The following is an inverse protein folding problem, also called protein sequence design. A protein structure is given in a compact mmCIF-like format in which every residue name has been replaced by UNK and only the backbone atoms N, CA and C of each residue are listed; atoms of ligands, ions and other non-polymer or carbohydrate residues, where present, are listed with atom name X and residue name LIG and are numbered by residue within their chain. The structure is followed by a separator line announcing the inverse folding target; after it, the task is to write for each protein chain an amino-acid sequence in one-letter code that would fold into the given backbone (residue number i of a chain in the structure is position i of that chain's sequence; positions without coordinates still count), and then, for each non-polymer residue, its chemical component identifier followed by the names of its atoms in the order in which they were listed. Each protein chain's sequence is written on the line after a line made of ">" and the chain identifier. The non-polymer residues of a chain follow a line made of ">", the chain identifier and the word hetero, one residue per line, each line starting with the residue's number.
data_IF_715841947410
#
_entry.id   IF_715841947410
#
_cell.length_a   1.000
_cell.length_b   1.000
_cell.length_c   1.000
_cell.angle_alpha   90.00
_cell.angle_beta   90.00
_cell.angle_gamma   90.00
#
_symmetry.space_group_name_H-M   'P 1'
#
loop_
_entity.id
_entity.type
_entity.pdbx_description
1 polymer ?
#
# COMPACT_ATOMS: atom_id res chain seq x y z
N UNK A 1 22.20 -15.51 -0.45
CA UNK A 1 22.00 -14.76 -0.13
C UNK A 1 21.77 -14.41 1.43
N UNK A 2 22.24 -13.06 2.31
CA UNK A 2 21.81 -12.82 3.57
C UNK A 2 21.27 -11.53 3.69
N UNK A 3 20.17 -11.15 3.91
CA UNK A 3 20.33 -9.89 4.04
C UNK A 3 20.73 -9.11 5.18
N UNK A 4 21.08 -7.88 5.15
CA UNK A 4 21.42 -6.79 6.09
C UNK A 4 20.42 -6.23 6.88
N UNK A 5 20.20 -6.39 8.07
CA UNK A 5 19.15 -5.05 9.04
C UNK A 5 20.26 -3.78 8.98
N UNK A 6 19.59 -3.27 9.07
CA UNK A 6 20.05 -1.20 8.91
C UNK A 6 19.64 -1.30 10.39
N UNK A 7 20.07 -0.41 10.65
CA UNK A 7 20.04 0.39 11.96
C UNK A 7 19.10 1.62 11.92
N UNK A 8 18.53 2.17 13.36
CA UNK A 8 17.49 2.77 13.12
C UNK A 8 17.98 4.09 12.42
N UNK A 9 19.57 4.83 12.73
CA UNK A 9 20.18 6.09 12.40
C UNK A 9 20.04 5.92 10.58
N UNK A 10 20.43 4.82 10.17
CA UNK A 10 20.56 4.63 9.03
C UNK A 10 18.68 4.40 8.19
N UNK A 11 18.18 3.64 8.86
CA UNK A 11 16.36 4.20 8.21
C UNK A 11 16.16 5.75 8.14
N UNK A 12 16.24 6.57 9.52
CA UNK A 12 15.92 7.98 9.43
C UNK A 12 16.55 8.06 8.19
N UNK A 13 17.98 8.23 8.05
CA UNK A 13 18.89 8.63 7.08
C UNK A 13 18.30 8.79 5.60
N UNK A 14 17.88 7.19 5.66
CA UNK A 14 16.69 7.04 4.20
C UNK A 14 15.85 7.67 4.18
N UNK A 15 15.10 7.96 5.26
CA UNK A 15 13.48 8.01 5.09
C UNK A 15 13.70 9.51 4.73
N UNK A 16 14.14 10.42 5.90
CA UNK A 16 14.64 11.86 5.19
C UNK A 16 15.32 12.07 3.98
N UNK A 17 16.20 11.57 3.47
CA UNK A 17 16.44 11.87 1.96
C UNK A 17 14.89 11.10 1.09
N UNK A 18 13.96 10.72 1.33
CA UNK A 18 12.58 10.38 0.91
C UNK A 18 11.84 11.34 0.96
N UNK A 19 11.71 12.15 1.63
CA UNK A 19 11.18 12.54 2.51
C UNK A 19 11.35 14.30 1.80
N UNK A 20 12.52 14.93 1.52
CA UNK A 20 13.31 16.01 1.29
C UNK A 20 12.93 16.39 -0.43
N UNK A 21 11.88 16.07 -1.10
CA UNK A 21 11.15 16.20 -1.91
C UNK A 21 10.14 17.35 -1.95
N UNK A 22 10.96 18.77 -1.52
CA UNK A 22 10.33 19.71 -0.99
C UNK A 22 10.50 20.82 -2.43
N UNK A 23 9.07 21.17 -2.83
CA UNK A 23 8.55 22.11 -3.57
C UNK A 23 9.90 22.25 -5.11
N UNK A 24 9.00 21.54 -6.05
CA UNK A 24 9.89 22.33 -7.35
C UNK A 24 9.45 23.81 -7.21
N UNK A 25 10.64 24.27 -6.68
CA UNK A 25 10.76 25.52 -6.90
C UNK A 25 11.22 25.80 -8.78
N UNK A 26 10.47 27.03 -9.44
CA UNK A 26 10.92 26.91 -10.73
C UNK A 26 11.83 28.07 -11.04
N UNK A 27 12.23 29.14 -9.56
CA UNK A 27 13.19 29.86 -9.72
C UNK A 27 14.17 29.17 -9.51
N UNK A 28 15.86 29.76 -10.22
CA UNK A 28 16.82 29.48 -9.95
C UNK A 28 17.21 30.30 -8.39
N UNK A 29 17.66 29.64 -7.88
CA UNK A 29 18.45 30.38 -6.38
C UNK A 29 18.84 31.42 -6.95
N UNK A 30 18.89 32.71 -6.23
CA UNK A 30 20.10 33.98 -6.65
C UNK A 30 21.33 33.07 -5.96
N UNK A 31 22.68 33.61 -6.95
CA UNK A 31 23.66 33.33 -6.21
C UNK A 31 24.12 32.63 -4.48
N UNK A 32 25.00 31.90 -4.67
CA UNK A 32 25.54 31.63 -3.41
C UNK A 32 25.02 30.93 -2.28
N UNK A 33 24.43 30.02 -2.92
CA UNK A 33 23.69 28.69 -1.41
C UNK A 33 24.11 27.19 -2.16
N UNK A 34 25.46 26.71 -1.47
CA UNK A 34 25.73 25.35 -2.16
C UNK A 34 24.02 24.28 -2.09
N UNK A 35 24.07 23.98 -2.82
CA UNK A 35 22.47 23.29 -3.46
C UNK A 35 22.56 21.92 -3.03
N UNK A 36 22.81 21.82 -1.77
CA UNK A 36 23.38 20.50 -1.01
C UNK A 36 22.38 19.37 -0.82
N UNK A 37 20.98 19.94 -0.96
CA UNK A 37 20.09 19.75 0.20
C UNK A 37 18.51 19.12 -0.71
N UNK A 38 18.53 19.52 -1.92
CA UNK A 38 17.18 18.88 -2.42
C UNK A 38 17.32 17.69 -2.92
N UNK A 39 16.32 16.31 -2.64
CA UNK A 39 16.59 15.26 -2.79
C UNK A 39 15.82 15.41 -4.23
N UNK A 40 16.71 14.47 -5.47
CA UNK A 40 16.59 14.47 -7.25
C UNK A 40 16.48 13.07 -7.48
N UNK A 41 15.84 12.60 -8.29
CA UNK A 41 15.34 11.61 -9.23
C UNK A 41 16.65 10.80 -9.11
N UNK A 42 17.90 11.58 -9.68
CA UNK A 42 19.35 10.77 -9.48
C UNK A 42 19.67 10.43 -7.92
N UNK A 43 19.43 10.80 -7.02
CA UNK A 43 19.73 10.54 -5.94
C UNK A 43 18.38 9.26 -5.53
N UNK A 44 17.53 9.50 -5.65
CA UNK A 44 16.88 8.26 -5.38
C UNK A 44 16.77 6.63 -6.43
N UNK A 45 17.03 6.78 -7.80
CA UNK A 45 18.04 5.90 -8.37
C UNK A 45 19.03 5.82 -7.59
N UNK A 46 19.97 6.60 -7.24
CA UNK A 46 21.06 5.68 -6.46
C UNK A 46 21.03 5.00 -5.20
N UNK A 47 20.08 5.55 -4.16
CA UNK A 47 19.40 5.15 -3.34
C UNK A 47 18.71 3.34 -3.74
N UNK A 48 18.05 3.21 -4.69
CA UNK A 48 17.23 2.46 -5.28
C UNK A 48 18.50 1.60 -5.69
N UNK A 49 19.14 1.61 -6.20
CA UNK A 49 20.77 0.50 -6.63
C UNK A 49 21.38 0.47 -5.41
N UNK A 50 21.24 1.08 -4.27
CA UNK A 50 21.94 0.84 -3.24
C UNK A 50 21.51 0.27 -2.35
N UNK A 51 20.23 0.18 -1.81
CA UNK A 51 19.13 -0.95 -1.16
C UNK A 51 19.09 -1.91 -1.93
N UNK A 52 18.74 -2.37 -3.44
CA UNK A 52 18.63 -3.45 -4.18
C UNK A 52 20.21 -4.05 -4.06
N UNK A 53 21.20 -3.58 -3.79
CA UNK A 53 22.86 -4.18 -3.87
C UNK A 53 23.17 -4.65 -2.71
N UNK A 54 22.82 -3.99 -1.86
CA UNK A 54 23.12 -4.82 0.07
C UNK A 54 21.76 -5.59 0.44
N UNK A 55 20.42 -5.65 -0.39
CA UNK A 55 19.88 -6.81 -0.05
C UNK A 55 19.10 -6.15 1.10
N UNK A 56 18.98 -4.70 1.44
CA UNK A 56 18.11 -4.40 2.53
C UNK A 56 16.97 -4.98 2.93
N UNK A 57 17.49 -5.23 4.46
CA UNK A 57 16.32 -5.55 5.49
C UNK A 57 15.26 -4.94 5.64
N UNK A 58 14.73 -4.10 5.22
CA UNK A 58 13.72 -2.63 5.86
C UNK A 58 12.44 -2.60 4.79
N UNK A 59 11.57 -3.30 5.48
CA UNK A 59 10.21 -2.96 4.84
C UNK A 59 9.79 -1.30 4.54
N UNK A 60 9.54 -0.92 6.14
CA UNK A 60 9.29 0.49 6.31
C UNK A 60 9.94 1.15 4.96
N UNK A 61 11.54 1.31 4.59
CA UNK A 61 12.25 1.77 3.69
C UNK A 61 11.41 1.28 2.43
N UNK A 62 11.06 -0.27 1.85
CA UNK A 62 10.72 -0.20 0.96
C UNK A 62 9.81 -0.14 0.42
N UNK A 63 8.57 0.12 1.55
CA UNK A 63 7.01 1.20 1.49
C UNK A 63 7.39 1.93 0.63
N UNK A 64 7.88 3.24 1.52
CA UNK A 64 8.06 4.44 1.38
C UNK A 64 8.86 4.53 -0.14
N UNK A 65 9.53 3.73 -0.54
CA UNK A 65 10.46 3.82 -2.07
C UNK A 65 9.56 3.50 -3.24
N UNK A 66 8.54 2.56 -2.80
CA UNK A 66 7.53 1.84 -3.51
C UNK A 66 6.16 2.25 -3.55
N UNK A 67 5.76 3.31 -2.32
CA UNK A 67 4.74 4.47 -2.87
C UNK A 67 5.50 5.84 -3.62
N UNK A 68 6.79 5.95 -3.58
CA UNK A 68 6.95 7.25 -4.32
C UNK A 68 7.18 6.65 -5.68
N UNK A 69 7.78 5.48 -6.46
CA UNK A 69 7.69 5.43 -7.64
C UNK A 69 6.24 5.14 -8.12
N UNK A 70 5.29 4.63 -7.61
CA UNK A 70 3.58 4.37 -7.99
C UNK A 70 3.51 5.65 -8.28
N UNK A 71 3.70 6.79 -7.05
CA UNK A 71 3.47 8.42 -7.62
C UNK A 71 4.05 9.06 -8.41
N UNK A 72 4.73 8.68 -8.53
CA UNK A 72 5.86 9.36 -10.14
C UNK A 72 5.21 8.59 -11.41
N UNK A 73 4.77 7.47 -11.21
CA UNK A 73 4.36 6.76 -12.52
C UNK A 73 2.94 6.20 -12.87
N UNK A 74 2.21 7.34 -12.05
CA UNK A 74 0.87 7.63 -12.20
C UNK A 74 0.92 8.88 -12.76
N UNK A 75 1.87 9.59 -12.30
CA UNK A 75 1.74 11.24 -12.41
C UNK A 75 2.46 11.59 -14.02
N UNK A 76 3.41 10.21 -14.07
CA UNK A 76 4.22 10.57 -15.51
C UNK A 76 3.38 9.73 -17.25
N UNK A 77 2.88 8.84 -16.75
CA UNK A 77 2.22 7.60 -17.52
C UNK A 77 1.21 8.25 -18.22
N UNK A 78 0.12 9.57 -18.11
CA UNK A 78 -0.57 10.15 -18.44
C UNK A 78 -0.16 11.26 -19.51
N UNK A 79 1.58 11.05 -19.84
CA UNK A 79 1.91 11.83 -20.85
C UNK A 79 2.64 10.77 -22.35
N UNK A 80 1.71 11.04 -23.11
CA UNK A 80 2.09 10.36 -23.99
C UNK A 80 3.82 10.31 -24.61
N UNK A 81 4.62 11.36 -24.11
CA UNK A 81 5.96 11.54 -24.14
C UNK A 81 6.65 10.80 -23.35
N UNK A 82 6.38 10.30 -22.19
CA UNK A 82 6.73 9.79 -21.56
C UNK A 82 6.69 8.22 -20.71
N UNK A 83 6.17 7.58 -21.56
CA UNK A 83 5.86 6.14 -22.12
C UNK A 83 7.50 5.14 -21.47
N UNK A 84 8.43 5.64 -22.16
CA UNK A 84 9.65 4.72 -21.95
C UNK A 84 9.92 5.03 -20.54
N UNK A 85 10.23 6.25 -20.16
CA UNK A 85 10.31 6.13 -18.74
C UNK A 85 9.42 5.12 -17.70
N UNK A 86 7.63 5.13 -18.09
CA UNK A 86 7.33 4.43 -17.54
C UNK A 86 7.46 2.64 -18.00
N UNK A 87 8.21 1.99 -18.88
CA UNK A 87 8.30 1.28 -18.81
C UNK A 87 9.61 0.85 -18.47
N UNK A 88 10.94 1.81 -18.05
CA UNK A 88 11.99 1.60 -17.30
C UNK A 88 11.58 1.16 -15.80
N UNK A 89 10.74 2.66 -15.30
CA UNK A 89 10.44 2.21 -13.54
C UNK A 89 9.48 0.96 -13.42
N UNK A 90 8.53 0.35 -14.51
CA UNK A 90 8.07 -1.15 -14.40
C UNK A 90 9.07 -2.07 -14.08
N UNK A 91 10.23 -1.93 -15.30
CA UNK A 91 11.12 -2.78 -15.12
C UNK A 91 11.94 -2.89 -14.21
N UNK A 92 12.09 -1.68 -13.72
CA UNK A 92 12.92 -1.47 -11.96
C UNK A 92 12.18 -2.22 -11.18
N UNK A 93 11.34 -1.95 -10.93
CA UNK A 93 10.38 -2.63 -10.13
C UNK A 93 10.20 -4.47 -10.15
N UNK A 94 9.97 -4.83 -11.57
CA UNK A 94 10.66 -5.90 -11.51
C UNK A 94 11.45 -7.29 -11.68
N UNK A 95 12.48 -6.12 -11.88
CA UNK A 95 13.98 -6.38 -11.28
C UNK A 95 14.47 -6.90 -10.16
N UNK A 96 13.66 -6.22 -8.91
CA UNK A 96 13.81 -6.04 -7.71
C UNK A 96 12.56 -7.37 -7.24
N UNK A 97 11.50 -7.07 -7.30
CA UNK A 97 10.63 -7.88 -6.54
C UNK A 97 10.73 -9.28 -7.12
N UNK A 98 10.94 -9.79 -8.75
CA UNK A 98 10.85 -11.27 -8.64
C UNK A 98 11.77 -11.81 -8.51
N UNK A 99 12.90 -11.22 -8.14
CA UNK A 99 14.16 -12.27 -7.16
C UNK A 99 13.32 -12.47 -5.88
N UNK A 100 12.92 -11.31 -5.48
CA UNK A 100 12.62 -11.53 -3.88
C UNK A 100 11.36 -12.52 -3.46
N UNK A 101 10.42 -12.31 -4.84
CA UNK A 101 9.21 -13.43 -4.80
C UNK A 101 9.84 -14.88 -5.08
N UNK A 102 11.04 -15.03 -5.85
CA UNK A 102 11.57 -16.39 -6.26
C UNK A 102 12.35 -17.10 -4.43
N UNK A 103 12.74 -15.75 -4.25
CA UNK A 103 13.59 -16.41 -2.86
C UNK A 103 12.37 -16.90 -1.77
N UNK A 104 11.44 -16.15 -1.76
CA UNK A 104 10.50 -16.34 -0.33
C UNK A 104 9.34 -17.38 -0.62
N UNK A 105 9.20 -17.43 -2.01
CA UNK A 105 7.75 -18.51 -2.86
C UNK A 105 6.80 -17.65 -2.14
N UNK A 106 5.68 -17.81 -2.61
CA UNK A 106 4.13 -17.44 -2.23
C UNK A 106 3.69 -17.90 -1.02
N UNK A 107 4.65 -18.84 0.14
CA UNK A 107 4.07 -19.10 0.95
C UNK A 107 4.78 -19.13 1.85
N UNK A 108 4.66 -18.97 3.18
CA UNK A 108 5.43 -18.48 4.44
C UNK A 108 5.81 -19.92 5.36
N UNK A 109 7.32 -19.23 5.11
CA UNK A 109 8.41 -20.74 5.47
C UNK A 109 8.00 -21.12 7.27
N UNK A 110 8.21 -21.66 8.08
CA UNK A 110 8.07 -22.31 9.32
C UNK A 110 8.87 -21.58 10.58
N UNK A 111 10.01 -20.81 10.12
CA UNK A 111 10.61 -19.82 10.82
C UNK A 111 10.90 -18.41 10.19
N UNK A 112 10.18 -18.54 9.27
CA UNK A 112 10.18 -17.05 8.74
C UNK A 112 9.81 -15.87 9.63
N UNK A 113 10.97 -14.80 10.08
CA UNK A 113 10.89 -13.68 10.13
C UNK A 113 10.02 -12.85 9.73
N UNK A 114 9.44 -11.57 10.34
CA UNK A 114 8.25 -10.82 9.75
C UNK A 114 8.79 -10.11 9.17
N UNK A 115 10.09 -9.66 8.56
CA UNK A 115 10.58 -8.85 7.70
C UNK A 115 10.05 -9.59 6.29
N UNK A 116 11.05 -10.70 6.74
CA UNK A 116 11.08 -11.77 5.02
C UNK A 116 9.64 -11.83 4.58
N UNK A 117 8.59 -12.14 5.64
CA UNK A 117 7.41 -11.93 5.68
C UNK A 117 6.68 -11.16 4.83
N UNK A 118 6.73 -9.80 5.05
CA UNK A 118 6.16 -8.70 4.99
C UNK A 118 6.92 -7.94 3.41
N UNK A 119 8.44 -8.39 3.55
CA UNK A 119 9.28 -8.31 2.19
C UNK A 119 8.48 -9.19 1.31
N UNK A 120 7.89 -10.69 1.00
CA UNK A 120 7.21 -11.34 0.21
C UNK A 120 5.81 -10.50 0.06
N UNK A 121 5.18 -10.02 0.87
CA UNK A 121 3.82 -9.44 0.75
C UNK A 121 4.35 -8.18 -0.31
N UNK A 122 5.26 -7.15 0.06
CA UNK A 122 5.40 -6.32 -0.95
C UNK A 122 5.68 -6.47 -2.39
N UNK A 123 6.04 -7.48 -2.58
CA UNK A 123 7.50 -7.90 -3.82
C UNK A 123 5.84 -8.78 -4.94
N UNK A 124 4.78 -9.41 -3.96
CA UNK A 124 3.33 -9.51 -4.34
C UNK A 124 2.96 -8.48 -5.20
N UNK A 125 2.49 -7.54 -3.99
CA UNK A 125 2.05 -6.40 -4.30
C UNK A 125 2.67 -5.31 -5.64
N UNK A 126 4.09 -5.12 -5.77
CA UNK A 126 4.72 -4.59 -7.10
C UNK A 126 4.55 -5.33 -8.36
N UNK A 127 4.99 -6.99 -7.95
CA UNK A 127 4.57 -7.68 -9.23
C UNK A 127 2.69 -7.84 -9.79
N UNK A 128 1.67 -7.65 -8.99
CA UNK A 128 0.34 -7.49 -9.14
C UNK A 128 0.23 -6.17 -10.04
N UNK A 129 0.59 -5.13 -9.44
CA UNK A 129 0.74 -3.69 -10.20
C UNK A 129 1.52 -3.97 -11.58
N UNK A 130 2.62 -4.59 -11.54
CA UNK A 130 3.05 -4.35 -13.27
C UNK A 130 2.33 -5.72 -13.87
N UNK A 131 1.42 -6.24 -13.56
CA UNK A 131 0.14 -7.22 -14.10
C UNK A 131 1.18 -8.16 -14.24
N UNK A 132 2.30 -8.71 -13.95
CA UNK A 132 2.80 -10.17 -14.29
C UNK A 132 1.95 -11.59 -13.90
N UNK A 133 2.00 -12.16 -15.38
CA UNK A 133 0.47 -12.74 -15.10
C UNK A 133 0.25 -13.91 -14.58
N UNK A 134 1.74 -14.46 -14.25
CA UNK A 134 1.74 -15.52 -12.95
C UNK A 134 1.39 -15.13 -11.76
N UNK A 135 1.61 -14.31 -11.49
CA UNK A 135 1.45 -13.75 -9.52
C UNK A 135 -0.11 -12.95 -10.04
N UNK A 136 -0.74 -12.58 -11.29
CA UNK A 136 -2.40 -12.31 -10.96
C UNK A 136 -2.87 -13.76 -10.99
N UNK A 137 -2.23 -14.80 -11.84
CA UNK A 137 -3.73 -16.06 -11.89
C UNK A 137 -3.50 -16.80 -10.85
N UNK A 138 -2.06 -16.94 -9.85
CA UNK A 138 -2.10 -17.07 -8.31
C UNK A 138 -3.09 -16.58 -7.47
N UNK A 139 -3.16 -15.10 -7.27
CA UNK A 139 -3.81 -13.69 -7.01
C UNK A 139 -4.83 -14.14 -7.07
N UNK A 140 -6.00 -14.64 -8.30
CA UNK A 140 -7.12 -14.76 -9.02
C UNK A 140 -7.45 -15.81 -8.15
N UNK A 141 -6.77 -16.80 -8.23
CA UNK A 141 -6.79 -18.62 -7.96
C UNK A 141 -7.08 -18.10 -6.06
N UNK A 142 -6.58 -17.68 -5.41
CA UNK A 142 -6.54 -16.75 -3.79
C UNK A 142 -7.59 -16.28 -3.60
N UNK A 143 -8.37 -15.97 -4.41
CA UNK A 143 -9.98 -14.81 -4.14
C UNK A 143 -10.67 -15.43 -4.30
N UNK A 144 -10.85 -16.82 -4.82
CA UNK A 144 -12.19 -17.95 -4.97
C UNK A 144 -11.76 -18.77 -3.31
N UNK A 145 -10.88 -18.52 -2.59
CA UNK A 145 -10.80 -19.91 -1.49
C UNK A 145 -11.83 -19.02 0.06
N UNK A 146 -11.83 -19.58 0.64
CA UNK A 146 -12.61 -18.30 2.22
C UNK A 146 -11.55 -17.89 2.47
N UNK A 147 -11.86 -16.44 3.11
CA UNK A 147 -10.47 -16.02 3.83
C UNK A 147 -10.08 -16.59 4.97
N UNK A 148 -10.64 -17.69 5.16
CA UNK A 148 -10.42 -18.38 6.82
C UNK A 148 -9.08 -19.32 6.21
N UNK A 149 -9.23 -19.88 4.66
CA UNK A 149 -8.15 -20.50 4.55
C UNK A 149 -7.16 -20.15 3.99
N UNK A 150 -6.90 -18.56 3.63
CA UNK A 150 -5.67 -17.51 3.28
C UNK A 150 -4.90 -17.01 4.33
N UNK A 151 -3.57 -17.69 3.73
CA UNK A 151 -2.55 -17.24 5.09
C UNK A 151 -2.43 -15.66 5.64
N UNK A 152 -2.27 -15.35 6.62
CA UNK A 152 -3.04 -14.05 7.39
C UNK A 152 -2.16 -12.82 6.86
N UNK A 153 -0.88 -12.72 6.44
CA UNK A 153 0.08 -11.99 5.68
C UNK A 153 -0.31 -11.18 4.28
N UNK A 154 -0.93 -12.16 3.41
CA UNK A 154 -1.13 -12.08 1.99
C UNK A 154 -3.28 -11.85 1.82
N UNK A 155 -3.55 -12.51 2.59
CA UNK A 155 -5.22 -11.73 2.71
C UNK A 155 -5.33 -10.76 2.02
N UNK A 156 -4.41 -9.48 3.56
CA UNK A 156 -4.95 -8.30 2.69
C UNK A 156 -4.76 -8.13 1.13
N UNK A 157 -3.56 -8.56 0.61
CA UNK A 157 -3.23 -8.30 -0.85
C UNK A 157 -4.55 -8.87 -1.85
N UNK A 158 -4.83 -10.09 -1.46
CA UNK A 158 -6.07 -10.78 -2.14
C UNK A 158 -7.09 -10.36 -1.84
N UNK A 159 -8.01 -9.77 -0.92
CA UNK A 159 -8.83 -8.54 -0.51
C UNK A 159 -8.78 -7.58 -1.14
N UNK A 160 -7.68 -6.69 -1.38
CA UNK A 160 -7.63 -5.49 -2.14
C UNK A 160 -7.60 -5.87 -3.82
N UNK A 161 -6.89 -7.37 -3.90
CA UNK A 161 -7.34 -7.60 -5.60
C UNK A 161 -8.88 -7.70 -5.84
N UNK A 162 -9.33 -8.87 -5.02
CA UNK A 162 -10.63 -9.26 -5.29
C UNK A 162 -11.45 -7.52 -5.53
N UNK A 163 -11.32 -6.87 -4.24
CA UNK A 163 -12.53 -5.39 -3.91
C UNK A 163 -12.23 -4.82 -5.74
N UNK A 164 -10.92 -4.73 -6.09
CA UNK A 164 -10.51 -3.74 -7.50
C UNK A 164 -11.04 -4.23 -8.56
N UNK A 165 -10.07 -5.30 -8.58
CA UNK A 165 -9.82 -6.00 -9.87
C UNK A 165 -11.12 -7.04 -10.23
N UNK A 166 -11.53 -7.56 -9.76
CA UNK A 166 -13.25 -8.66 -8.89
C UNK A 166 -14.17 -8.29 -9.01
N UNK A 167 -14.26 -6.79 -8.69
CA UNK A 167 -15.67 -6.18 -8.82
C UNK A 167 -16.42 -6.90 -7.25
N UNK A 168 -16.15 -7.14 -6.45
CA UNK A 168 -16.38 -7.80 -5.22
C UNK A 168 -15.84 -7.41 -4.39
N UNK A 169 -16.32 -5.75 -4.35
CA UNK A 169 -16.30 -5.21 -2.89
C UNK A 169 -17.50 -5.06 -2.19
N UNK A 170 -18.65 -4.90 -3.33
CA UNK A 170 -19.88 -4.97 -2.31
C UNK A 170 -20.03 -6.82 -1.55
N UNK A 171 -19.78 -7.64 -2.32
CA UNK A 171 -19.55 -9.00 -1.21
C UNK A 171 -18.73 -8.79 -0.10
N UNK A 172 -17.62 -8.49 -0.58
CA UNK A 172 -16.90 -8.23 1.07
C UNK A 172 -17.27 -7.14 1.91
N UNK A 173 -17.98 -6.18 1.61
CA UNK A 173 -18.67 -5.17 2.43
C UNK A 173 -19.73 -5.61 3.32
N UNK A 174 -20.59 -6.94 2.53
CA UNK A 174 -21.43 -8.08 3.48
C UNK A 174 -20.57 -8.48 4.49
N UNK A 175 -19.75 -9.46 4.28
CA UNK A 175 -18.99 -10.37 5.04
C UNK A 175 -18.69 -9.16 6.32
N UNK A 176 -17.89 -8.05 5.28
CA UNK A 176 -17.57 -7.27 6.82
C UNK A 176 -18.49 -6.64 8.09
N UNK A 177 -19.86 -6.54 8.11
CA UNK A 177 -20.54 -6.55 8.72
C UNK A 177 -21.53 -7.46 9.12
N UNK A 178 -21.44 -8.51 8.47
CA UNK A 178 -22.37 -10.22 8.85
C UNK A 178 -21.36 -11.39 9.90
N UNK A 179 -19.89 -10.56 9.55
CA UNK A 179 -18.63 -11.53 10.33
C UNK A 179 -18.19 -10.92 11.71
N UNK A 180 -19.09 -10.75 12.63
CA UNK A 180 -18.94 -9.60 14.03
C UNK A 180 -18.80 -10.26 15.14
N UNK A 181 -17.90 -11.74 14.52
CA UNK A 181 -17.46 -12.21 16.04
C UNK A 181 -16.31 -11.21 15.95
N UNK A 182 -15.88 -10.73 17.10
CA UNK A 182 -14.87 -9.87 17.85
C UNK A 182 -13.93 -11.00 18.24
N UNK A 183 -13.07 -11.37 16.92
CA UNK A 183 -11.45 -12.13 17.62
C UNK A 183 -10.78 -10.65 18.37
N UNK A 184 -10.33 -11.29 19.43
CA UNK A 184 -9.59 -10.02 20.38
C UNK A 184 -8.32 -10.01 19.60
N UNK A 185 -8.04 -8.60 19.32
CA UNK A 185 -6.44 -8.61 18.55
C UNK A 185 -5.53 -9.12 20.14
N UNK A 186 -5.04 -9.99 20.14
CA UNK A 186 -4.17 -10.39 21.12
C UNK A 186 -3.43 -11.92 20.20
N UNK A 187 -2.06 -11.02 19.62
CA UNK A 187 -1.18 -11.94 18.55
C UNK A 187 -1.17 -12.36 17.56
N UNK A 188 -1.91 -11.40 16.70
CA UNK A 188 -1.76 -11.73 15.01
C UNK A 188 -1.01 -10.24 14.54
N UNK A 189 0.67 -10.88 14.58
CA UNK A 189 1.24 -9.79 13.99
C UNK A 189 1.31 -9.12 12.53
N UNK A 190 -0.16 -9.92 11.85
CA UNK A 190 -0.06 -9.26 10.63
C UNK A 190 -1.75 -8.85 10.15
N UNK A 191 -2.52 -8.86 11.56
CA UNK A 191 -3.46 -8.45 11.31
C UNK A 191 -5.00 -9.26 11.14
N UNK A 192 -5.91 -8.84 11.56
CA UNK A 192 -6.98 -9.53 11.33
C UNK A 192 -7.72 -9.86 10.31
N UNK A 193 -8.97 -10.98 10.17
CA UNK A 193 -9.64 -11.01 8.96
C UNK A 193 -10.43 -9.92 8.41
N UNK A 194 -11.08 -9.57 9.44
CA UNK A 194 -11.75 -8.25 9.63
C UNK A 194 -11.16 -7.01 8.89
N UNK A 195 -9.40 -7.11 9.62
CA UNK A 195 -8.87 -5.70 9.42
C UNK A 195 -8.28 -5.82 7.74
N UNK A 196 -7.98 -7.03 7.27
CA UNK A 196 -7.66 -7.63 5.50
C UNK A 196 -9.19 -7.29 4.48
N UNK A 197 -10.31 -7.46 5.19
CA UNK A 197 -11.55 -6.99 4.62
C UNK A 197 -11.51 -5.62 4.20
N UNK A 198 -11.50 -4.65 5.31
CA UNK A 198 -11.25 -3.20 5.72
C UNK A 198 -10.31 -2.55 4.63
N UNK A 199 -9.18 -3.48 4.56
CA UNK A 199 -7.85 -2.58 3.40
C UNK A 199 -8.08 -2.91 2.26
N UNK A 200 -8.79 -4.20 2.06
CA UNK A 200 -9.77 -4.22 0.63
C UNK A 200 -10.63 -3.76 0.23
N UNK A 201 -11.46 -3.34 0.99
CA UNK A 201 -12.62 -1.89 0.72
C UNK A 201 -12.47 -0.85 0.22
N UNK A 202 -11.09 -0.07 1.59
CA UNK A 202 -10.46 0.87 0.88
C UNK A 202 -9.42 1.01 -0.21
N UNK A 203 -9.16 -0.25 -0.75
CA UNK A 203 -8.64 -0.07 -2.22
C UNK A 203 -9.32 0.06 -2.99
N UNK A 204 -10.77 -0.21 -3.17
CA UNK A 204 -12.04 -0.64 -3.77
C UNK A 204 -12.06 0.91 -5.22
N UNK A 205 -12.10 0.42 -6.27
CA UNK A 205 -12.47 1.42 -7.15
C UNK A 205 -13.51 0.77 -7.95
N UNK A 206 -14.43 1.09 -8.46
CA UNK A 206 -15.86 0.72 -9.82
C UNK A 206 -15.00 1.59 -11.04
N UNK A 207 -14.17 0.37 -11.74
CA UNK A 207 -14.12 0.82 -13.26
C UNK A 207 -15.02 1.33 -14.07
N UNK A 208 -16.35 0.53 -13.66
CA UNK A 208 -17.14 0.49 -14.66
C UNK A 208 -18.27 1.91 -14.71
N UNK A 209 -17.53 2.56 -13.18
CA UNK A 209 -17.92 3.81 -13.23
C UNK A 209 -16.87 5.08 -12.56
N UNK A 210 -15.44 4.89 -13.56
CA UNK A 210 -14.77 5.66 -14.01
C UNK A 210 -15.06 7.02 -14.48
N UNK A 211 -14.58 8.18 -13.84
CA UNK A 211 -14.96 9.50 -13.87
C UNK A 211 -16.41 9.77 -13.35
N UNK A 212 -17.03 9.33 -12.42
CA UNK A 212 -18.45 9.57 -12.21
C UNK A 212 -18.09 9.61 -10.37
N UNK A 213 -19.38 10.57 -9.95
CA UNK A 213 -19.57 10.28 -8.67
C UNK A 213 -19.14 9.22 -7.70
N UNK A 214 -19.84 7.74 -8.24
CA UNK A 214 -19.76 6.67 -7.94
C UNK A 214 -18.67 5.59 -7.44
N UNK A 215 -17.75 6.03 -8.67
CA UNK A 215 -16.18 5.24 -8.56
C UNK A 215 -16.15 4.91 -7.36
N UNK A 216 -15.76 5.65 -6.26
CA UNK A 216 -14.97 5.99 -4.88
C UNK A 216 -16.70 5.45 -3.78
N UNK A 217 -17.68 4.86 -4.16
CA UNK A 217 -18.72 4.38 -3.34
C UNK A 217 -17.85 3.67 -2.07
N UNK A 218 -17.74 2.79 -2.43
CA UNK A 218 -17.21 1.70 -1.11
C UNK A 218 -16.49 2.42 -0.33
N UNK A 219 -15.46 2.90 -0.72
CA UNK A 219 -14.15 3.61 0.06
C UNK A 219 -14.85 4.46 0.96
N UNK A 220 -15.73 5.33 0.34
CA UNK A 220 -16.57 6.77 1.04
C UNK A 220 -17.57 6.11 2.55
N UNK A 221 -18.13 5.40 1.68
CA UNK A 221 -19.05 4.53 2.66
C UNK A 221 -18.58 3.95 3.92
N UNK A 222 -17.41 3.30 3.95
CA UNK A 222 -16.60 2.55 4.29
C UNK A 222 -15.39 3.60 5.80
N UNK A 223 -15.01 4.49 4.74
CA UNK A 223 -14.25 5.79 5.68
C UNK A 223 -15.39 6.73 6.65
N UNK A 224 -15.99 6.73 5.94
CA UNK A 224 -16.83 7.68 6.61
C UNK A 224 -17.63 7.06 8.01
N UNK A 225 -17.97 5.54 7.52
CA UNK A 225 -18.09 4.71 9.15
C UNK A 225 -17.17 4.44 10.08
N UNK A 226 -16.46 4.55 9.19
CA UNK A 226 -14.55 4.16 10.78
C UNK A 226 -14.21 5.68 11.26
N UNK A 227 -14.63 7.07 10.42
CA UNK A 227 -14.67 7.35 11.02
C UNK A 227 -15.46 8.63 11.75
N UNK A 228 -16.65 7.99 11.41
CA UNK A 228 -17.89 8.37 11.52
C UNK A 228 -18.06 8.88 13.48
N UNK A 229 -17.23 10.31 14.04
CA UNK A 229 -17.62 10.27 15.57
C UNK A 229 -18.90 10.91 16.56
N UNK A 230 -19.38 11.55 15.54
CA UNK A 230 -20.47 11.89 15.71
C UNK A 230 -22.12 10.84 16.16
N UNK A 231 -21.75 9.59 15.71
CA UNK A 231 -22.76 8.56 16.46
C UNK A 231 -22.16 7.13 17.24
N UNK A 232 -21.76 7.99 18.34
CA UNK A 232 -21.02 6.68 19.51
C UNK A 232 -21.69 6.02 19.54
N UNK A 233 -22.99 5.52 19.29
CA UNK A 233 -23.80 4.28 19.63
C UNK A 233 -23.27 2.95 17.77
N UNK A 234 -22.75 3.52 17.07
CA UNK A 234 -21.82 2.69 16.53
C UNK A 234 -20.89 2.40 16.02
N UNK A 235 -20.11 3.97 17.28
CA UNK A 235 -18.32 3.42 16.99
C UNK A 235 -18.00 2.75 18.38
N UNK A 236 -18.75 2.89 19.55
CA UNK A 236 -18.33 2.08 20.88
C UNK A 236 -17.74 0.95 20.97
N UNK A 237 -18.38 0.32 20.29
CA UNK A 237 -18.04 -0.74 19.90
C UNK A 237 -17.18 -1.68 18.69
N UNK A 238 -17.18 -0.54 18.19
CA UNK A 238 -16.79 -1.40 16.24
C UNK A 238 -15.46 -0.86 16.13
N UNK A 239 -14.14 -0.08 15.93
CA UNK A 239 -13.01 0.27 15.35
C UNK A 239 -12.30 0.44 16.08
N UNK A 240 -10.75 0.27 16.51
CA UNK A 240 -9.92 0.76 17.27
C UNK A 240 -8.97 1.07 16.34
N UNK A 241 -7.87 1.83 16.81
CA UNK A 241 -6.90 2.59 15.89
C UNK A 241 -6.14 1.70 14.75
N UNK A 242 -6.25 0.69 15.23
CA UNK A 242 -5.65 -0.64 14.21
C UNK A 242 -6.47 -0.53 12.82
N UNK A 243 -7.84 -0.58 13.07
CA UNK A 243 -8.42 -0.44 12.07
C UNK A 243 -8.64 0.72 11.00
N UNK A 244 -8.54 1.42 11.84
CA UNK A 244 -8.17 3.15 10.99
C UNK A 244 -6.89 3.14 10.32
N UNK A 245 -5.87 2.75 10.85
CA UNK A 245 -4.60 2.55 10.55
C UNK A 245 -4.94 1.29 9.02
N UNK A 246 -5.60 0.33 9.08
CA UNK A 246 -5.44 -0.94 7.94
C UNK A 246 -6.43 -0.02 7.20
N UNK A 247 -7.12 0.17 7.45
CA UNK A 247 -8.16 1.32 6.51
C UNK A 247 -7.88 2.21 5.44
N UNK A 248 -6.13 3.18 6.41
CA UNK A 248 -5.57 4.32 5.43
C UNK A 248 -4.48 3.55 4.54
N UNK A 249 -4.04 2.64 5.67
CA UNK A 249 -3.14 1.44 4.40
C UNK A 249 -3.81 1.19 2.88
N UNK A 250 -5.07 0.64 3.00
CA UNK A 250 -5.79 0.64 1.44
C UNK A 250 -6.43 1.63 1.19
N UNK A 251 -6.90 2.25 1.79
CA UNK A 251 -6.89 3.30 0.90
C UNK A 251 -5.48 3.92 -0.30
N UNK A 252 -4.64 4.06 0.38
CA UNK A 252 -2.97 4.61 0.22
C UNK A 252 -2.66 3.15 -0.74
N UNK A 253 -2.99 1.90 -1.11
CA UNK A 253 -2.52 1.53 -2.06
C UNK A 253 -2.90 1.87 -3.56
N UNK A 254 -3.60 2.90 -3.81
CA UNK A 254 -3.68 3.51 -5.18
C UNK A 254 -3.81 5.03 -4.85
N UNK A 255 -2.86 5.93 -5.68
CA UNK A 255 -2.69 7.24 -5.34
C UNK A 255 -4.38 7.84 -5.89
N UNK A 256 -4.83 7.46 -6.53
CA UNK A 256 -6.66 7.80 -7.26
C UNK A 256 -7.59 7.74 -6.04
N UNK A 257 -7.06 6.56 -4.71
CA UNK A 257 -7.48 6.33 -3.98
C UNK A 257 -7.40 7.47 -2.70
N UNK A 258 -6.09 8.16 -2.67
CA UNK A 258 -5.75 8.93 -1.68
C UNK A 258 -6.97 9.91 -1.55
N UNK A 259 -7.22 10.62 -2.71
CA UNK A 259 -8.18 12.12 -2.79
C UNK A 259 -9.02 12.14 -1.79
N UNK A 260 -10.30 10.76 -2.50
CA UNK A 260 -10.84 10.42 -1.64
C UNK A 260 -11.60 10.09 -0.41
N UNK A 261 -9.80 10.01 0.45
CA UNK A 261 -10.03 8.90 1.13
C UNK A 261 -9.81 10.10 2.51
N UNK A 262 -9.01 11.46 1.56
CA UNK A 262 -8.53 12.48 2.32
C UNK A 262 -9.36 12.95 2.39
N UNK A 263 -10.63 13.12 1.75
CA UNK A 263 -11.65 14.37 1.78
C UNK A 263 -12.77 14.08 2.87
N UNK A 264 -12.74 12.85 2.76
CA UNK A 264 -13.62 11.91 3.93
C UNK A 264 -13.45 12.20 5.12
N UNK A 265 -11.67 12.15 5.53
CA UNK A 265 -11.22 12.72 6.88
C UNK A 265 -11.28 14.11 7.32
N UNK A 266 -11.17 15.04 6.60
CA UNK A 266 -11.17 16.42 6.12
C UNK A 266 -12.61 17.33 6.17
N UNK A 267 -13.52 16.13 5.69
CA UNK A 267 -15.15 16.81 6.04
C UNK A 267 -15.46 16.05 7.47
N UNK A 268 -14.73 15.36 8.32
CA UNK A 268 -15.69 14.66 9.57
C UNK A 268 -15.50 15.85 10.98
N UNK A 269 -16.40 15.90 11.62
CA UNK A 269 -16.68 16.44 12.72
C UNK A 269 -15.20 15.77 13.90
N UNK A 270 -14.31 16.92 14.23
CA UNK A 270 -13.24 16.39 15.04
C UNK A 270 -14.13 15.10 16.24
N UNK A 271 -13.34 14.13 16.96
CA UNK A 271 -14.15 13.78 18.33
C UNK A 271 -14.48 14.72 19.24
N UNK A 272 -15.50 14.18 19.97
CA UNK A 272 -15.46 15.25 21.07
C UNK A 272 -14.47 15.12 22.15
N UNK A 273 -14.62 16.03 23.20
CA UNK A 273 -13.36 16.77 23.80
C UNK A 273 -13.30 15.69 24.76
#
# INVERSE_FOLDING_TARGET
>A
QQFKEYTVDSRIAVLQNLTAFTEYDPLPPEDDVEVKSQGNLRLFCSLWKHCTSDMLDCIVTWEYMWRFIRILYENYISHDDQKETGKRMVKMVVDWARPMLSQFSFKMRRDEDSCDTQLRCLAVRMLLWTESPDVVAEITRQADLPLSELESPIRAVVTAFAARQLGRAEELKVKYWEEVEMDPPVGVEFGTIRQHILYGLCAARDESKKDTPDEFKVLREVMTAIFNYSKPNLISRSFVPLDQLWAFRGASEHVTNMKPAVECFANLPPPPP
#
